data_IF_854461112034
#
_entry.id   IF_854461112034
#
_cell.length_a   1.000
_cell.length_b   1.000
_cell.length_c   1.000
_cell.angle_alpha   90.00
_cell.angle_beta   90.00
_cell.angle_gamma   90.00
#
_symmetry.space_group_name_H-M   'P 1'
#
loop_
_entity.id
_entity.type
_entity.pdbx_description
1 polymer ?
#
# COMPACT_ATOMS: atom_id res chain seq x y z
N UNK A 1 8.50 7.23 -12.01
CA UNK A 1 8.29 6.53 -11.33
C UNK A 1 8.73 4.93 -12.07
N UNK A 2 9.39 5.24 -13.36
CA UNK A 2 9.99 4.26 -14.11
C UNK A 2 10.48 3.18 -13.41
N UNK A 3 10.09 2.03 -13.32
CA UNK A 3 11.03 0.74 -12.41
C UNK A 3 10.17 0.89 -11.03
N UNK A 4 8.92 1.21 -11.15
CA UNK A 4 7.79 1.19 -9.90
C UNK A 4 6.70 0.24 -10.35
N UNK A 5 5.79 -0.88 -9.50
CA UNK A 5 4.82 -1.49 -10.10
C UNK A 5 4.24 -1.25 -8.78
N UNK A 6 3.01 -0.79 -8.49
CA UNK A 6 1.92 -0.67 -7.41
C UNK A 6 0.96 -1.77 -7.23
N UNK A 7 0.67 -3.10 -6.55
CA UNK A 7 -0.10 -3.87 -6.71
C UNK A 7 -1.12 -3.44 -5.68
N UNK A 8 -2.70 -3.17 -5.87
CA UNK A 8 -2.91 -2.53 -4.93
C UNK A 8 -4.77 -2.88 -5.02
N UNK A 9 -5.67 -2.55 -3.95
CA UNK A 9 -7.10 -2.72 -3.51
C UNK A 9 -8.12 -1.70 -4.40
N UNK A 10 -9.26 -1.64 -3.66
CA UNK A 10 -9.94 -0.70 -4.32
C UNK A 10 -9.56 0.77 -3.85
N UNK A 11 -8.80 0.84 -2.46
CA UNK A 11 -8.47 2.36 -2.00
C UNK A 11 -7.81 2.56 -3.08
N UNK A 12 -6.09 2.10 -3.55
CA UNK A 12 -5.10 2.54 -4.40
C UNK A 12 -6.24 2.48 -5.51
N UNK A 13 -7.32 2.15 -6.68
CA UNK A 13 -7.99 2.22 -7.28
C UNK A 13 -8.62 3.75 -7.59
N UNK A 14 -9.31 3.86 -5.84
CA UNK A 14 -9.67 5.22 -5.72
C UNK A 14 -8.71 6.31 -6.49
N UNK A 15 -7.47 6.54 -5.87
CA UNK A 15 -6.76 7.24 -6.32
C UNK A 15 -5.76 6.93 -7.41
N UNK A 16 -6.55 6.13 -8.50
CA UNK A 16 -5.53 5.71 -9.81
C UNK A 16 -5.38 7.34 -10.48
N UNK A 17 -6.04 7.94 -10.82
CA UNK A 17 -5.41 9.43 -11.59
C UNK A 17 -4.25 10.03 -10.32
N UNK A 18 -4.60 10.26 -9.52
CA UNK A 18 -3.61 10.81 -8.16
C UNK A 18 -1.87 9.76 -8.65
N UNK A 19 -2.33 8.74 -8.27
CA UNK A 19 -1.18 7.86 -8.76
C UNK A 19 -0.47 8.45 -10.30
N UNK A 20 -1.27 8.10 -10.96
CA UNK A 20 -0.01 8.14 -12.35
C UNK A 20 -0.04 9.58 -12.46
N UNK A 21 -0.29 10.65 -11.61
CA UNK A 21 0.54 12.39 -11.74
C UNK A 21 1.46 12.41 -10.79
N UNK A 22 1.73 11.68 -9.69
CA UNK A 22 2.59 11.22 -8.53
C UNK A 22 3.66 10.50 -8.99
N UNK A 23 3.21 9.42 -10.15
CA UNK A 23 4.15 8.45 -10.27
C UNK A 23 4.13 8.43 -11.35
N UNK A 24 4.83 8.94 -12.07
CA UNK A 24 4.88 8.97 -13.90
C UNK A 24 5.43 7.83 -14.27
N UNK A 25 4.82 7.03 -15.49
CA UNK A 25 5.54 5.58 -15.73
C UNK A 25 5.85 4.38 -14.22
N UNK A 26 5.02 4.67 -13.83
CA UNK A 26 4.84 3.76 -12.87
C UNK A 26 3.63 2.36 -13.28
N UNK A 27 3.86 1.33 -12.75
CA UNK A 27 2.56 0.43 -13.39
C UNK A 27 1.67 0.22 -12.09
N UNK A 28 0.54 0.61 -12.56
CA UNK A 28 -0.97 0.61 -11.71
C UNK A 28 -1.58 -1.00 -11.74
N UNK A 29 -1.85 -1.69 -10.71
CA UNK A 29 -2.58 -2.78 -10.80
C UNK A 29 -3.28 -2.88 -9.60
N UNK A 30 -4.00 -2.28 -9.60
CA UNK A 30 -5.36 -2.03 -8.38
C UNK A 30 -6.82 -2.74 -9.15
N UNK A 31 -7.46 -3.60 -7.82
CA UNK A 31 -8.86 -3.96 -7.82
C UNK A 31 -9.15 -3.77 -6.76
N UNK A 32 -10.62 -4.08 -7.10
CA UNK A 32 -11.55 -4.08 -5.68
C UNK A 32 -11.72 -5.34 -5.14
N UNK A 33 -11.84 -5.26 -3.81
CA UNK A 33 -11.38 -6.25 -2.67
C UNK A 33 -10.13 -7.34 -2.95
N UNK A 34 -8.89 -6.80 -3.41
CA UNK A 34 -8.23 -7.55 -3.42
C UNK A 34 -7.17 -7.73 -2.09
N UNK A 35 -6.66 -8.92 -1.87
CA UNK A 35 -6.11 -9.21 -0.44
C UNK A 35 -4.60 -9.35 -0.25
N UNK A 36 -4.12 -9.18 0.43
CA UNK A 36 -2.32 -9.51 0.20
C UNK A 36 -2.27 -10.44 0.16
N UNK A 37 -2.78 -11.79 0.00
CA UNK A 37 -2.50 -12.94 -0.23
C UNK A 37 -2.14 -13.01 -1.57
N UNK A 38 -3.43 -12.33 -2.32
CA UNK A 38 -3.76 -12.24 -4.08
C UNK A 38 -2.38 -11.40 -4.50
N UNK A 39 -2.11 -9.97 -3.78
CA UNK A 39 -1.39 -9.28 -4.26
C UNK A 39 0.57 -9.97 -4.26
N UNK A 40 0.47 -10.92 -3.21
CA UNK A 40 1.78 -12.29 -3.50
C UNK A 40 1.29 -12.68 -4.32
N UNK A 41 1.01 -13.36 -4.76
CA UNK A 41 0.59 -14.00 -5.95
C UNK A 41 0.61 -13.40 -7.22
N UNK A 42 0.12 -12.24 -7.53
CA UNK A 42 0.80 -11.55 -8.95
C UNK A 42 2.07 -10.73 -8.64
N UNK A 43 2.57 -10.44 -7.42
CA UNK A 43 4.18 -10.56 -7.46
C UNK A 43 5.08 -11.31 -7.97
N UNK A 44 4.48 -12.51 -7.23
CA UNK A 44 5.65 -13.64 -7.54
C UNK A 44 5.44 -14.06 -9.25
N UNK A 45 3.96 -13.80 -9.57
CA UNK A 45 3.79 -14.37 -11.13
C UNK A 45 4.94 -13.19 -12.01
N UNK A 46 4.46 -12.01 -11.57
CA UNK A 46 5.31 -10.92 -12.64
C UNK A 46 6.85 -11.16 -12.48
N UNK A 47 7.62 -11.51 -10.96
CA UNK A 47 8.51 -12.20 -11.35
C UNK A 47 8.80 -13.24 -11.84
N UNK A 48 8.32 -13.98 -11.75
CA UNK A 48 8.37 -15.19 -12.65
C UNK A 48 8.50 -15.24 -14.21
N UNK A 49 7.79 -14.31 -14.91
CA UNK A 49 7.74 -13.55 -16.03
C UNK A 49 8.63 -12.64 -16.95
N UNK A 50 9.64 -11.87 -15.51
CA UNK A 50 10.30 -10.96 -15.46
C UNK A 50 10.09 -9.85 -15.63
N UNK A 51 8.89 -9.67 -15.61
CA UNK A 51 8.42 -8.16 -15.38
C UNK A 51 8.03 -7.18 -14.41
N UNK A 52 8.65 -7.69 -12.99
CA UNK A 52 8.97 -6.95 -11.39
C UNK A 52 9.70 -5.88 -11.27
N UNK A 53 9.64 -4.53 -11.64
CA UNK A 53 10.35 -3.40 -11.78
C UNK A 53 11.12 -3.60 -10.15
N UNK A 54 11.99 -2.74 -10.37
CA UNK A 54 13.11 -3.01 -8.86
C UNK A 54 12.34 -2.51 -7.72
N UNK A 55 11.72 -1.52 -7.64
CA UNK A 55 10.85 -1.19 -6.77
C UNK A 55 8.81 -1.59 -6.79
N UNK A 56 9.22 -2.45 -5.64
CA UNK A 56 7.52 -3.25 -5.56
C UNK A 56 6.34 -2.37 -4.48
N UNK A 57 5.60 -1.63 -4.50
CA UNK A 57 4.54 -0.92 -4.12
C UNK A 57 3.25 -1.88 -3.50
N UNK A 58 2.85 -2.52 -2.31
CA UNK A 58 1.94 -3.18 -1.63
C UNK A 58 0.99 -2.52 -1.04
N UNK A 59 -0.02 -2.51 -1.66
CA UNK A 59 -1.00 -1.22 -1.43
C UNK A 59 -2.62 -1.81 -0.90
N UNK A 60 -2.85 -2.88 -0.25
CA UNK A 60 -3.66 -4.24 0.37
C UNK A 60 -3.43 -4.14 1.77
N UNK A 61 -5.02 -4.31 2.49
CA UNK A 61 -4.35 -4.55 4.18
C UNK A 61 -6.31 -4.49 4.47
N UNK A 62 -6.79 -4.03 3.96
CA UNK A 62 -8.25 -4.03 4.69
C UNK A 62 -8.83 -5.26 4.29
N UNK A 63 -8.90 -6.16 3.38
CA UNK A 63 -9.39 -7.12 2.94
C UNK A 63 -9.17 -8.30 3.92
N UNK A 64 -9.98 -9.06 4.49
CA UNK A 64 -9.39 -10.03 4.76
C UNK A 64 -7.74 -10.38 6.21
N UNK A 65 -8.53 -8.97 6.50
CA UNK A 65 -7.00 -8.45 7.54
C UNK A 65 -6.53 -9.26 8.80
N UNK A 66 -7.40 -10.88 8.63
CA UNK A 66 -7.64 -11.73 10.25
C UNK A 66 -5.95 -12.34 10.22
N UNK A 67 -5.57 -12.42 9.45
CA UNK A 67 -3.80 -13.30 8.95
C UNK A 67 -3.18 -12.56 8.92
N UNK A 68 -2.88 -11.48 8.92
CA UNK A 68 -1.98 -10.33 8.44
C UNK A 68 -0.48 -10.37 8.86
N UNK A 69 0.08 -11.07 9.81
CA UNK A 69 1.35 -11.34 9.97
C UNK A 69 1.42 -11.81 9.51
N UNK A 70 0.95 -13.50 8.84
CA UNK A 70 1.15 -14.97 7.79
C UNK A 70 1.41 -13.81 6.72
N UNK A 71 0.55 -13.29 6.17
CA UNK A 71 0.16 -12.37 5.22
C UNK A 71 1.03 -11.57 5.01
N UNK A 72 1.82 -10.83 5.39
CA UNK A 72 3.02 -9.65 5.71
C UNK A 72 4.53 -10.62 5.65
N UNK A 73 4.17 -11.34 6.54
CA UNK A 73 5.45 -12.57 6.24
C UNK A 73 5.88 -13.00 5.16
N UNK A 74 4.27 -13.55 4.34
CA UNK A 74 4.78 -14.44 3.43
C UNK A 74 5.41 -13.56 2.23
N UNK A 75 4.44 -11.94 1.96
CA UNK A 75 4.94 -11.40 0.83
C UNK A 75 6.35 -10.59 0.86
N UNK A 76 6.60 -10.07 1.97
CA UNK A 76 8.02 -9.45 2.14
C UNK A 76 9.26 -10.57 1.95
N UNK A 77 9.02 -11.91 2.69
CA UNK A 77 9.67 -13.13 2.30
C UNK A 77 9.77 -13.61 0.93
N UNK A 78 9.14 -13.62 0.14
CA UNK A 78 8.77 -13.72 -1.27
C UNK A 78 9.10 -12.39 -1.99
N UNK A 79 9.98 -11.27 -1.79
CA UNK A 79 10.32 -10.70 -2.59
C UNK A 79 11.62 -11.01 -3.34
N UNK A 80 11.59 -11.17 -4.53
CA UNK A 80 12.66 -11.55 -4.99
C UNK A 80 14.42 -10.38 -4.48
N UNK A 81 15.23 -11.11 -4.64
CA UNK A 81 16.60 -10.64 -4.93
C UNK A 81 16.33 -9.38 -6.09
N UNK A 82 17.29 -8.50 -5.57
CA UNK A 82 17.18 -6.91 -6.48
C UNK A 82 15.98 -6.14 -6.55
N UNK A 83 14.90 -6.67 -5.55
CA UNK A 83 13.92 -5.37 -5.22
C UNK A 83 13.85 -4.70 -4.31
N UNK A 84 13.64 -3.84 -4.09
CA UNK A 84 12.87 -3.08 -2.74
C UNK A 84 11.41 -2.75 -2.52
N UNK A 85 10.90 -3.30 -1.55
CA UNK A 85 9.38 -3.36 -1.20
C UNK A 85 8.75 -1.90 -0.24
N UNK A 86 7.57 -1.38 -0.83
CA UNK A 86 7.01 -0.38 0.30
C UNK A 86 5.66 -0.93 0.54
N UNK A 87 5.77 -1.00 2.07
CA UNK A 87 4.07 -1.47 2.35
C UNK A 87 3.26 0.12 2.80
N UNK A 88 2.15 0.08 1.99
CA UNK A 88 0.90 0.77 2.41
C UNK A 88 -0.04 0.18 3.34
N UNK A 89 0.55 1.17 4.67
CA UNK A 89 -0.21 0.76 5.58
C UNK A 89 -2.08 1.09 5.78
N UNK A 90 -2.76 -0.37 5.69
CA UNK A 90 -3.91 0.12 5.80
C UNK A 90 -4.83 0.77 6.38
N UNK A 91 -6.20 1.35 6.31
CA UNK A 91 -6.63 2.30 7.44
C UNK A 91 -8.38 1.67 7.59
N UNK A 92 -9.01 1.60 8.78
CA UNK A 92 -10.58 1.05 8.55
C UNK A 92 -10.87 2.40 9.94
N UNK A 93 -11.20 3.52 9.63
CA UNK A 93 -12.16 4.09 10.37
C UNK A 93 -13.29 4.19 11.19
N UNK A 94 -13.68 3.17 10.85
CA UNK A 94 -15.37 2.79 11.32
C UNK A 94 -14.98 1.61 12.77
N UNK A 95 -14.79 2.23 13.37
CA UNK A 95 -14.38 1.67 15.23
C UNK A 95 -15.41 0.70 15.33
N UNK A 96 -16.90 0.74 14.87
CA UNK A 96 -17.78 -0.35 14.79
C UNK A 96 -17.88 -1.97 14.45
N UNK A 97 -16.68 -1.39 13.63
CA UNK A 97 -16.52 -2.75 12.62
C UNK A 97 -15.69 -3.87 13.11
N UNK A 98 -15.81 -5.13 12.87
CA UNK A 98 -14.63 -6.47 13.79
C UNK A 98 -13.39 -5.97 13.55
N UNK A 99 -13.57 -5.79 12.21
CA UNK A 99 -11.60 -5.86 11.54
C UNK A 99 -10.77 -4.09 12.41
N UNK A 100 -11.46 -3.47 12.64
CA UNK A 100 -11.10 -2.51 12.78
C UNK A 100 -9.67 -2.66 13.83
N UNK A 101 -9.91 -3.01 14.71
CA UNK A 101 -8.69 -3.64 15.89
C UNK A 101 -7.40 -4.36 15.01
N UNK A 102 -7.92 -5.25 13.81
CA UNK A 102 -6.81 -6.25 13.27
C UNK A 102 -6.43 -5.62 12.58
N UNK A 103 -7.22 -4.20 11.12
CA UNK A 103 -6.17 -3.60 10.84
C UNK A 103 -5.16 -2.45 11.58
N UNK A 104 -5.79 -2.46 12.64
CA UNK A 104 -4.79 -1.20 13.49
C UNK A 104 -3.57 -1.88 13.75
N UNK A 105 -3.54 -3.27 14.12
CA UNK A 105 -2.39 -3.85 14.39
C UNK A 105 -1.39 -4.35 13.39
N UNK A 106 -2.30 -4.89 12.13
CA UNK A 106 -1.92 -4.66 11.41
C UNK A 106 -0.68 -4.08 10.58
N UNK A 107 -1.26 -2.32 10.66
CA UNK A 107 -0.43 -1.00 10.29
C UNK A 107 0.73 -1.36 11.36
N UNK A 108 0.82 -1.62 12.60
CA UNK A 108 1.63 -1.40 13.04
C UNK A 108 2.86 -2.66 13.02
N UNK A 109 2.48 -3.66 12.69
CA UNK A 109 3.03 -5.18 12.22
C UNK A 109 3.87 -4.46 11.39
N UNK A 110 3.37 -3.66 9.88
CA UNK A 110 4.00 -3.36 8.98
C UNK A 110 5.28 -2.51 9.51
N UNK A 111 4.83 -1.26 10.02
CA UNK A 111 5.95 -0.55 10.58
C UNK A 111 6.87 -1.06 11.57
N UNK A 112 6.73 -2.23 12.00
CA UNK A 112 8.08 -3.17 12.47
C UNK A 112 8.85 -3.83 11.35
N UNK A 113 8.14 -3.80 10.57
CA UNK A 113 8.85 -4.90 9.43
C UNK A 113 9.60 -3.99 8.71
N UNK A 114 8.98 -2.58 8.18
CA UNK A 114 9.95 -1.80 8.07
C UNK A 114 11.12 -1.34 8.79
N UNK A 115 10.79 -1.06 10.03
CA UNK A 115 12.09 -0.95 10.82
C UNK A 115 13.42 -1.79 11.27
N UNK A 116 12.77 -3.00 10.80
CA UNK A 116 13.86 -4.14 10.85
C UNK A 116 14.45 -4.85 9.78
N UNK A 117 13.88 -4.07 8.48
CA UNK A 117 14.30 -5.05 7.23
C UNK A 117 14.25 -4.04 6.34
N UNK A 118 16.08 -3.37 5.96
CA UNK A 118 16.18 -2.80 5.33
C UNK A 118 15.71 -2.33 3.97
N UNK A 119 15.28 -3.94 3.22
CA UNK A 119 14.65 -3.61 1.92
C UNK A 119 13.61 -2.82 1.83
N UNK A 120 12.29 -2.98 3.13
CA UNK A 120 11.25 -2.43 3.31
C UNK A 120 11.21 -1.31 3.86
N UNK A 121 10.19 -0.81 3.09
CA UNK A 121 10.08 1.19 3.30
C UNK A 121 8.38 1.12 3.59
N UNK A 122 8.02 2.14 4.54
CA UNK A 122 6.66 2.17 4.94
C UNK A 122 5.96 3.75 3.94
N UNK A 123 4.98 3.48 3.38
CA UNK A 123 4.10 4.37 2.89
C UNK A 123 2.61 4.38 4.29
N UNK A 124 2.95 5.52 5.20
CA UNK A 124 1.89 4.87 6.30
C UNK A 124 0.76 6.24 5.98
N UNK A 125 -0.10 5.47 5.22
CA UNK A 125 -1.63 6.12 4.83
C UNK A 125 -2.48 5.71 6.52
N UNK A 126 -2.11 5.10 6.75
CA UNK A 126 -2.86 4.78 8.08
C UNK A 126 -2.72 5.85 8.74
N UNK A 127 -1.66 6.71 9.22
CA UNK A 127 -1.32 7.69 9.84
C UNK A 127 -1.82 8.99 9.69
N UNK A 128 -1.57 9.15 7.69
CA UNK A 128 -2.21 10.43 7.54
C UNK A 128 -3.94 10.18 7.07
N UNK A 129 -4.37 8.95 6.69
CA UNK A 129 -5.94 9.06 6.96
C UNK A 129 -6.13 9.93 8.40
N UNK A 130 -5.60 9.26 9.37
CA UNK A 130 -6.22 9.70 10.61
C UNK A 130 -6.02 11.65 10.91
N UNK A 131 -4.70 11.87 10.19
CA UNK A 131 -4.75 13.41 10.36
C UNK A 131 -5.60 14.63 9.50
N UNK A 132 -6.35 13.64 8.77
CA UNK A 132 -7.17 14.37 7.44
C UNK A 132 -8.78 14.11 7.76
N UNK A 133 -9.16 14.48 8.68
CA UNK A 133 -10.86 14.00 9.20
C UNK A 133 -11.71 14.36 8.22
N UNK A 134 -11.14 15.68 7.44
CA UNK A 134 -12.41 15.95 6.17
C UNK A 134 -12.87 15.02 5.20
N UNK A 135 -11.51 14.38 4.69
CA UNK A 135 -11.90 13.42 3.84
C UNK A 135 -13.07 11.88 4.27
N UNK A 136 -13.18 12.02 5.07
CA UNK A 136 -13.94 10.75 5.96
C UNK A 136 -15.54 11.13 5.89
N UNK A 137 -15.84 12.00 5.98
CA UNK A 137 -17.36 12.63 6.21
C UNK A 137 -18.49 12.29 5.07
N UNK A 138 -18.88 11.39 5.77
CA UNK A 138 -20.30 10.94 4.93
C UNK A 138 -19.88 9.75 4.01
N UNK A 139 -18.28 9.00 4.16
CA UNK A 139 -17.79 7.94 3.66
C UNK A 139 -18.14 6.41 4.71
N UNK A 140 -17.49 5.64 3.89
CA UNK A 140 -17.27 4.13 4.31
C UNK A 140 -16.45 3.93 5.70
N UNK A 141 -15.69 5.34 5.60
CA UNK A 141 -14.53 5.73 6.72
C UNK A 141 -13.09 4.26 5.89
N UNK A 142 -13.27 4.03 4.90
CA UNK A 142 -11.96 3.45 4.09
C UNK A 142 -12.20 3.94 2.69
N UNK A 143 -12.91 4.18 1.96
CA UNK A 143 -12.93 4.87 0.76
C UNK A 143 -13.18 6.90 0.85
N UNK A 144 -12.06 7.35 0.56
CA UNK A 144 -12.14 8.79 0.85
C UNK A 144 -13.00 9.37 0.09
N UNK A 145 -13.44 10.47 0.56
CA UNK A 145 -14.35 11.44 -0.08
C UNK A 145 -15.73 10.85 -0.31
N UNK A 146 -16.89 11.82 -0.23
CA UNK A 146 -18.13 11.75 -0.88
C UNK A 146 -18.53 12.57 -1.45
N UNK A 147 -17.61 13.38 -1.92
CA UNK A 147 -18.02 14.26 -2.92
C UNK A 147 -16.31 14.35 -4.17
N UNK A 148 -16.74 14.97 -5.13
CA UNK A 148 -15.39 15.17 -5.98
C UNK A 148 -14.15 16.00 -5.20
N UNK A 149 -14.63 17.00 -4.92
CA UNK A 149 -13.46 17.72 -4.65
C UNK A 149 -12.95 16.54 -3.00
N UNK A 150 -13.63 15.76 -2.26
CA UNK A 150 -12.93 15.14 -0.97
C UNK A 150 -12.42 14.06 -1.71
N UNK A 151 -12.73 13.20 -2.74
CA UNK A 151 -12.43 11.79 -3.50
C UNK A 151 -10.74 12.62 -4.22
N UNK A 152 -10.65 14.31 -5.15
CA UNK A 152 -9.33 14.71 -5.44
C UNK A 152 -8.31 14.82 -4.44
N UNK A 153 -9.10 15.56 -3.31
CA UNK A 153 -8.13 16.09 -2.29
C UNK A 153 -7.51 14.46 -1.34
N UNK A 154 -7.97 13.77 -1.11
CA UNK A 154 -7.83 11.83 -0.74
C UNK A 154 -7.22 11.16 -1.31
N UNK A 155 -7.38 11.59 -2.75
CA UNK A 155 -6.13 10.89 -3.61
C UNK A 155 -5.17 11.41 -3.76
N UNK A 156 -4.56 12.61 -3.85
CA UNK A 156 -3.68 13.47 -3.48
C UNK A 156 -2.77 12.97 -2.34
N UNK A 157 -3.73 12.95 -1.14
CA UNK A 157 -3.10 12.83 -0.40
C UNK A 157 -2.54 10.75 0.24
N UNK A 158 -3.33 10.15 -0.95
CA UNK A 158 -2.38 8.69 -0.83
C UNK A 158 -1.37 8.93 -1.81
N UNK A 159 -2.02 9.34 -3.06
CA UNK A 159 -0.64 9.15 -3.69
C UNK A 159 0.89 9.78 -3.30
N UNK A 160 0.76 10.88 -2.45
CA UNK A 160 1.77 12.02 -2.06
C UNK A 160 2.95 10.99 -1.23
N UNK A 161 2.16 10.27 -0.35
CA UNK A 161 2.39 9.23 0.89
C UNK A 161 3.36 8.25 0.35
N UNK A 162 2.65 7.66 -0.95
CA UNK A 162 3.67 6.73 -1.43
C UNK A 162 4.76 7.33 -2.12
N UNK A 163 4.40 8.72 -2.81
CA UNK A 163 5.49 9.29 -3.64
C UNK A 163 6.81 9.31 -2.47
N UNK A 164 6.36 9.90 -1.70
CA UNK A 164 7.48 10.35 -0.50
C UNK A 164 7.88 8.94 -0.15
N UNK A 165 7.29 7.96 0.18
CA UNK A 165 8.17 6.57 0.66
C UNK A 165 8.77 5.88 -0.57
N UNK A 166 8.46 6.30 -2.08
CA UNK A 166 9.47 5.81 -2.86
C UNK A 166 10.85 6.46 -2.62
N UNK A 167 10.51 7.58 -2.83
CA UNK A 167 11.90 8.78 -2.95
C UNK A 167 12.80 8.20 -1.40
N UNK A 168 12.26 8.12 -0.09
CA UNK A 168 13.41 7.37 0.63
C UNK A 168 13.66 6.17 0.65
N UNK A 169 12.93 5.34 -0.10
CA UNK A 169 13.69 3.62 -0.50
C UNK A 169 14.59 4.58 -1.35
N UNK A 170 14.61 4.60 -2.29
CA UNK A 170 15.58 5.21 -3.70
C UNK A 170 16.94 5.11 -2.92
N UNK A 171 17.03 5.34 -1.57
CA UNK A 171 18.39 5.51 -1.18
C UNK A 171 18.72 4.47 0.38
N UNK A 172 18.19 3.39 0.12
CA UNK A 172 17.86 2.25 0.74
C UNK A 172 18.27 1.10 -0.31
N UNK A 173 18.95 -0.35 0.66
CA UNK A 173 19.42 -1.52 -0.09
C UNK A 173 18.17 -2.31 -1.01
N UNK A 174 18.33 -2.88 -2.03
CA UNK A 174 17.59 -3.59 -2.12
C UNK A 174 18.08 -5.15 -1.31
N UNK A 175 17.04 -6.19 -1.56
CA UNK A 175 17.38 -7.58 -1.34
C UNK A 175 18.26 -8.13 -1.75
N UNK A 176 19.20 -8.53 -1.16
CA UNK A 176 20.53 -9.53 -1.71
C UNK A 176 20.30 -10.64 -0.93
N UNK A 177 19.78 -11.11 -0.22
CA UNK A 177 19.74 -12.69 -0.17
C UNK A 177 18.17 -13.10 -0.10
#
# INVERSE_FOLDING_TARGET
>A
ADGTMLIGDSVALRANTALQTALPGAQINAQVSRTTKTANEIMLNNSQNKFLPKMVVIATGVNNPENYKEDWDSIVKNLPKGHHMILVTPYEGDKTKETYAIVEKAATYMRELAEKIPYITIADWNQVAKEHPEIWTGTDQVHFGSDTSKIEAGAKLYADTIATALQTAQDKPVKSK
#
